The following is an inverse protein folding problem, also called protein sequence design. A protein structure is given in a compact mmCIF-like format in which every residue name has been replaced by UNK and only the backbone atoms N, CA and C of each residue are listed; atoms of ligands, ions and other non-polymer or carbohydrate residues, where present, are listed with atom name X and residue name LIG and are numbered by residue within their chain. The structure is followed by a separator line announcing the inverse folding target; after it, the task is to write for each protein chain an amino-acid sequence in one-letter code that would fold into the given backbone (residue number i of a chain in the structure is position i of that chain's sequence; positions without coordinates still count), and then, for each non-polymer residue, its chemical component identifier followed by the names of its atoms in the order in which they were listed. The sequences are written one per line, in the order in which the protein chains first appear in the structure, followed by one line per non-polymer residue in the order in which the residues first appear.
data_IF_031182952392
#
_entry.id   IF_031182952392
#
_cell.length_a   1.000
_cell.length_b   1.000
_cell.length_c   1.000
_cell.angle_alpha   90.00
_cell.angle_beta   90.00
_cell.angle_gamma   90.00
#
_symmetry.space_group_name_H-M   'P 1'
#
loop_
_entity.id
_entity.type
_entity.pdbx_description
1 polymer ?
#
# COMPACT_ATOMS: atom_id res chain seq x y z
N UNK A 1 -30.09 -6.24 16.47
CA UNK A 1 -28.58 -5.73 16.51
C UNK A 1 -27.82 -6.64 17.22
N UNK A 2 -27.05 -7.39 16.65
CA UNK A 2 -25.83 -7.99 17.66
C UNK A 2 -24.68 -7.24 18.02
N UNK A 3 -23.86 -7.80 18.89
CA UNK A 3 -23.32 -7.13 19.75
C UNK A 3 -22.29 -7.60 19.11
N UNK A 4 -20.94 -6.67 19.02
CA UNK A 4 -19.68 -6.83 18.43
C UNK A 4 -18.92 -7.04 18.72
N UNK A 5 -18.39 -8.89 18.73
CA UNK A 5 -17.33 -9.19 18.93
C UNK A 5 -15.93 -8.78 19.51
N UNK A 6 -15.56 -8.95 20.78
CA UNK A 6 -14.49 -8.13 21.20
C UNK A 6 -13.65 -9.45 20.57
N UNK A 7 -12.43 -8.17 21.22
CA UNK A 7 -10.87 -8.17 20.60
C UNK A 7 -10.44 -9.88 21.79
N UNK A 8 -9.81 -11.02 20.90
CA UNK A 8 -9.17 -11.89 21.62
C UNK A 8 -7.80 -11.06 21.89
N UNK A 9 -7.07 -11.98 22.56
CA UNK A 9 -5.66 -11.95 23.10
C UNK A 9 -4.89 -11.66 22.26
N UNK A 10 -4.80 -12.47 20.65
CA UNK A 10 -3.90 -12.42 19.85
C UNK A 10 -4.29 -11.23 18.77
N UNK A 11 -5.06 -10.95 19.05
CA UNK A 11 -5.55 -9.74 18.32
C UNK A 11 -5.37 -8.37 18.68
N UNK A 12 -5.28 -8.39 20.08
CA UNK A 12 -4.55 -7.32 20.90
C UNK A 12 -3.05 -7.18 20.61
N UNK A 13 -3.08 -8.63 20.77
CA UNK A 13 -0.79 -7.98 20.75
C UNK A 13 -0.50 -7.98 19.06
N UNK A 14 -1.44 -8.31 18.01
CA UNK A 14 -1.41 -7.82 16.51
C UNK A 14 -1.49 -6.08 16.35
N UNK A 15 -2.51 -5.81 17.19
CA UNK A 15 -3.20 -4.87 17.13
C UNK A 15 -1.89 -3.29 18.02
N UNK A 16 -1.45 -4.24 19.01
CA UNK A 16 0.20 -3.33 19.71
C UNK A 16 1.25 -3.31 18.77
N UNK A 17 1.42 -4.38 18.02
CA UNK A 17 2.45 -4.86 17.38
C UNK A 17 2.54 -3.78 15.92
N UNK A 18 1.04 -3.85 15.56
CA UNK A 18 0.80 -2.68 14.43
C UNK A 18 0.95 -1.22 14.61
N UNK A 19 0.51 -0.90 15.75
CA UNK A 19 0.71 0.45 16.23
C UNK A 19 1.90 0.96 16.24
N UNK A 20 3.00 0.57 16.77
CA UNK A 20 4.28 0.56 16.62
C UNK A 20 5.31 -0.26 15.61
N UNK A 21 4.28 -0.10 13.90
CA UNK A 21 5.12 -0.54 12.88
C UNK A 21 5.12 0.40 12.34
N UNK A 22 6.49 0.98 12.06
CA UNK A 22 6.64 1.83 10.95
C UNK A 22 7.02 1.51 9.60
N UNK A 23 6.21 0.50 8.79
CA UNK A 23 6.12 -0.55 7.41
C UNK A 23 5.92 0.57 6.51
N UNK A 24 6.48 0.49 5.48
CA UNK A 24 6.69 1.40 4.61
C UNK A 24 7.88 0.73 3.74
N UNK A 25 7.65 1.04 2.11
CA UNK A 25 8.29 0.99 1.23
C UNK A 25 8.79 2.24 0.24
N UNK A 26 9.90 3.33 -0.14
CA UNK A 26 10.18 3.79 -0.41
C UNK A 26 9.76 3.80 -2.14
N UNK A 27 9.10 5.12 -2.70
CA UNK A 27 9.19 5.17 -4.25
C UNK A 27 10.28 4.32 -4.94
N UNK A 28 11.66 4.25 -4.53
CA UNK A 28 12.60 3.49 -4.89
C UNK A 28 12.54 2.39 -5.36
N UNK A 29 12.71 2.09 -3.96
CA UNK A 29 12.68 0.44 -3.98
C UNK A 29 11.24 -0.51 -5.01
N UNK A 30 10.11 0.63 -4.53
CA UNK A 30 8.73 0.25 -5.55
C UNK A 30 8.80 0.17 -6.76
N UNK A 31 9.50 1.45 -7.69
CA UNK A 31 9.85 1.20 -8.51
C UNK A 31 11.09 0.38 -9.28
N UNK A 32 12.00 0.21 -8.28
CA UNK A 32 12.81 -0.89 -8.73
C UNK A 32 12.59 -2.10 -9.06
N UNK A 33 11.23 -2.23 -7.98
CA UNK A 33 10.96 -3.95 -7.94
C UNK A 33 9.94 -3.93 -9.00
N UNK A 34 9.08 -3.20 -9.22
CA UNK A 34 7.89 -3.51 -10.15
C UNK A 34 7.76 -2.54 -11.53
N UNK A 35 8.64 -1.81 -11.92
CA UNK A 35 9.34 -0.94 -12.86
C UNK A 35 7.87 0.09 -13.54
N UNK A 36 6.91 0.12 -12.46
CA UNK A 36 5.80 1.20 -12.56
C UNK A 36 6.46 2.09 -12.69
N UNK A 37 4.98 3.41 -13.55
CA UNK A 37 5.22 4.23 -13.95
C UNK A 37 5.00 5.22 -12.87
N UNK A 38 5.43 6.69 -12.96
CA UNK A 38 5.06 7.30 -12.06
C UNK A 38 3.14 7.88 -12.12
N UNK A 39 2.69 7.69 -13.22
CA UNK A 39 0.94 7.71 -13.15
C UNK A 39 0.31 6.52 -12.31
N UNK A 40 1.51 5.61 -12.49
CA UNK A 40 0.05 4.21 -11.51
C UNK A 40 0.82 4.60 -10.23
N UNK A 41 2.27 4.81 -9.94
CA UNK A 41 2.32 5.19 -8.62
C UNK A 41 1.74 6.38 -7.69
N UNK A 42 1.56 7.56 -8.92
CA UNK A 42 0.38 8.24 -8.33
C UNK A 42 -1.31 7.43 -7.65
N UNK A 43 -1.69 6.97 -8.84
CA UNK A 43 -2.98 6.20 -8.32
C UNK A 43 -2.80 5.39 -6.73
N UNK A 44 -1.87 4.49 -7.32
CA UNK A 44 -1.63 3.94 -6.02
C UNK A 44 -1.70 4.50 -4.71
N UNK A 45 -0.93 5.82 -4.81
CA UNK A 45 -0.64 6.70 -3.73
C UNK A 45 -1.73 7.76 -3.41
N UNK A 46 -2.79 8.21 -4.36
CA UNK A 46 -4.07 9.14 -4.53
C UNK A 46 -3.21 10.17 -4.33
N UNK A 47 -2.29 10.52 -5.10
CA UNK A 47 -1.58 11.75 -5.50
C UNK A 47 -1.44 12.29 -6.98
N UNK A 48 -1.38 13.82 -6.79
CA UNK A 48 -0.60 13.97 -8.45
C UNK A 48 0.32 13.37 -8.92
N UNK A 49 0.35 13.09 -10.16
CA UNK A 49 1.88 12.99 -10.91
C UNK A 49 3.18 13.82 -10.71
N UNK A 50 3.00 15.00 -10.94
CA UNK A 50 3.60 16.07 -10.30
C UNK A 50 4.01 15.86 -8.80
N UNK A 51 3.05 15.18 -7.88
CA UNK A 51 3.89 15.16 -6.54
C UNK A 51 5.32 14.09 -6.22
N UNK A 52 4.66 12.90 -7.45
CA UNK A 52 5.84 11.42 -7.65
C UNK A 52 6.41 11.86 -8.43
N UNK A 53 7.13 12.66 -9.77
CA UNK A 53 7.59 13.42 -9.86
C UNK A 53 8.82 14.10 -8.72
N UNK A 54 8.21 15.04 -7.92
CA UNK A 54 9.30 15.13 -6.67
C UNK A 54 9.79 14.20 -5.69
N UNK A 55 9.52 13.24 -5.31
CA UNK A 55 10.09 12.55 -4.85
C UNK A 55 11.53 11.51 -5.70
N UNK A 56 11.57 11.78 -6.68
CA UNK A 56 12.59 11.69 -7.38
C UNK A 56 13.74 12.54 -7.76
N UNK A 57 13.22 13.39 -7.49
CA UNK A 57 13.96 15.02 -7.72
C UNK A 57 14.97 15.23 -7.14
N UNK A 58 15.79 15.77 -6.73
CA UNK A 58 16.86 16.57 -6.17
C UNK A 58 16.89 18.19 -5.78
N UNK A 59 17.39 18.52 -4.25
CA UNK A 59 17.74 19.30 -3.80
C UNK A 59 16.74 19.86 -3.70
N UNK A 60 16.19 21.49 -4.22
CA UNK A 60 14.78 21.96 -4.13
C UNK A 60 13.50 21.61 -4.52
N UNK A 61 13.75 20.63 -5.52
CA UNK A 61 12.44 20.51 -6.18
C UNK A 61 12.25 18.91 -5.68
N UNK A 62 12.84 18.02 -4.53
CA UNK A 62 12.83 17.29 -3.85
C UNK A 62 11.51 17.52 -3.02
N UNK A 63 11.08 16.33 -3.01
CA UNK A 63 9.93 16.41 -1.93
C UNK A 63 9.93 15.02 -1.26
N UNK A 64 9.73 14.94 0.33
CA UNK A 64 9.92 13.47 0.75
C UNK A 64 8.38 13.27 0.50
N UNK A 65 8.14 11.76 0.29
CA UNK A 65 7.13 10.99 0.59
C UNK A 65 6.22 11.14 1.91
N UNK A 66 4.97 11.27 2.62
CA UNK A 66 4.58 10.80 3.49
C UNK A 66 4.76 9.18 4.31
N UNK A 67 4.30 9.64 5.56
CA UNK A 67 4.52 7.56 6.31
C UNK A 67 2.98 7.09 5.17
N UNK A 68 1.89 7.70 5.41
CA UNK A 68 0.75 6.70 4.52
C UNK A 68 1.33 6.60 3.15
N UNK A 69 2.20 7.54 2.11
CA UNK A 69 2.45 6.93 0.89
C UNK A 69 3.22 6.12 1.02
N UNK A 70 3.96 5.87 1.87
CA UNK A 70 5.04 4.45 2.01
C UNK A 70 4.33 3.64 2.18
N UNK A 71 3.23 3.78 3.10
CA UNK A 71 2.60 2.85 3.89
C UNK A 71 1.87 2.11 2.14
N UNK A 72 1.15 2.79 1.41
CA UNK A 72 0.51 2.10 0.32
C UNK A 72 1.38 1.48 -0.61
N UNK A 73 2.49 2.16 -0.68
CA UNK A 73 3.48 1.42 -1.61
C UNK A 73 3.70 0.10 -0.95
N UNK A 74 4.23 0.09 0.65
CA UNK A 74 4.12 -1.02 0.65
C UNK A 74 2.90 -2.36 0.75
N UNK A 75 1.71 -1.77 1.06
CA UNK A 75 0.70 -2.56 0.73
C UNK A 75 0.42 -3.02 -0.47
N UNK A 76 0.69 -2.17 -1.31
CA UNK A 76 0.61 -2.68 -2.82
C UNK A 76 1.67 -3.84 -3.12
N UNK A 77 2.72 -3.75 -2.34
CA UNK A 77 4.07 -4.46 -2.90
C UNK A 77 3.47 -5.58 -2.52
N UNK A 78 2.95 -5.69 -0.87
CA UNK A 78 2.53 -7.53 -0.26
C UNK A 78 1.23 -7.99 -1.27
N UNK A 79 0.78 -7.11 -1.75
CA UNK A 79 -0.81 -7.06 -2.50
C UNK A 79 -0.47 -7.97 -3.68
N UNK A 80 0.42 -7.86 -4.77
CA UNK A 80 1.07 -8.26 -5.95
C UNK A 80 1.62 -9.09 -5.26
N UNK A 81 2.46 -9.46 -4.71
CA UNK A 81 3.74 -10.82 -4.01
C UNK A 81 2.81 -11.82 -3.52
N UNK A 82 1.18 -11.28 -2.99
CA UNK A 82 0.47 -12.98 -2.33
C UNK A 82 -0.48 -12.70 -2.91
N UNK A 83 -0.93 -12.22 -4.06
CA UNK A 83 -2.08 -12.15 -4.80
C UNK A 83 -2.50 -13.52 -5.33
N UNK A 84 -1.83 -15.03 -5.48
CA UNK A 84 -2.18 -15.88 -6.12
C UNK A 84 -2.58 -16.59 -4.56
N UNK A 85 -2.17 -16.13 -3.45
CA UNK A 85 -2.43 -17.10 -1.95
C UNK A 85 -3.61 -16.31 -1.70
N UNK A 86 -4.28 -15.09 -1.90
CA UNK A 86 -5.24 -14.51 -1.32
C UNK A 86 -6.21 -15.36 -1.68
N UNK A 87 -7.59 -15.07 -0.81
CA UNK A 87 -8.62 -16.21 -1.01
C UNK A 87 -9.39 -15.84 -1.59
N UNK A 88 -10.05 -16.73 -2.99
CA UNK A 88 -11.09 -16.28 -3.99
C UNK A 88 -11.65 -14.99 -3.44
N UNK A 89 -12.96 -15.47 -3.04
CA UNK A 89 -13.23 -13.86 -2.42
C UNK A 89 -13.01 -12.75 -2.21
N UNK A 90 -11.93 -12.33 -1.72
CA UNK A 90 -11.06 -11.23 -1.68
C UNK A 90 -10.81 -11.12 -2.92
N UNK A 91 -9.62 -11.74 -4.18
CA UNK A 91 -9.54 -11.45 -5.36
C UNK A 91 -10.26 -10.91 -6.23
N UNK A 92 -11.54 -11.46 -6.22
CA UNK A 92 -13.05 -11.35 -6.74
C UNK A 92 -13.53 -10.20 -6.51
N UNK A 93 -13.40 -9.34 -5.10
CA UNK A 93 -13.87 -8.29 -4.76
C UNK A 93 -13.31 -6.96 -4.98
N UNK A 94 -11.69 -7.73 -5.78
CA UNK A 94 -10.79 -6.64 -6.18
C UNK A 94 -11.06 -6.44 -7.02
N UNK A 95 -11.12 -7.13 -8.20
CA UNK A 95 -11.34 -7.69 -9.54
C UNK A 95 -12.64 -7.55 -9.96
N UNK A 96 -13.96 -6.76 -9.70
CA UNK A 96 -14.97 -6.60 -9.57
C UNK A 96 -15.43 -7.05 -11.47
N UNK A 97 -14.53 -7.07 -12.12
CA UNK A 97 -14.18 -7.14 -14.20
C UNK A 97 -14.08 -7.99 -14.70
N UNK A 98 -13.28 -9.22 -13.95
CA UNK A 98 -12.52 -10.10 -14.73
C UNK A 98 -13.59 -11.01 -14.97
N UNK A 99 -14.50 -11.31 -15.98
CA UNK A 99 -15.25 -11.86 -16.31
C UNK A 99 -16.14 -11.39 -17.72
N UNK A 100 -15.51 -11.52 -18.62
CA UNK A 100 -16.39 -10.55 -20.03
C UNK A 100 -15.17 -11.15 -21.06
#
# INVERSE_FOLDING_TARGET
MSNPRGLGEQELRLLEAYSHCSWGMTPQQFYQKWDVTYEQMAEICQRSRSTVQRWFGRGAVYRRPTAHDLQRLAVMDFLWEQWEMLPEGMRSGCMPWVNS
#
